data_IF_740158948549
#
_entry.id   IF_740158948549
#
_cell.length_a   1.000
_cell.length_b   1.000
_cell.length_c   1.000
_cell.angle_alpha   90.00
_cell.angle_beta   90.00
_cell.angle_gamma   90.00
#
_symmetry.space_group_name_H-M   'P 1'
#
loop_
_entity.id
_entity.type
_entity.pdbx_description
1 polymer ?
#
# COMPACT_ATOMS: atom_id res chain seq x y z
N UNK A 1 13.86 -1.32 20.95
CA UNK A 1 13.74 -1.67 19.86
C UNK A 1 12.09 -2.08 20.40
N UNK A 2 11.59 -1.25 18.71
CA UNK A 2 10.25 -1.29 18.48
C UNK A 2 9.08 -2.56 18.82
N UNK A 3 7.76 -2.13 19.16
CA UNK A 3 6.80 -3.43 18.83
C UNK A 3 7.36 -4.04 17.23
N UNK A 4 7.03 -2.74 16.39
CA UNK A 4 7.04 -3.71 15.10
C UNK A 4 9.06 -4.42 14.58
N UNK A 5 9.53 -4.04 14.65
CA UNK A 5 11.05 -4.59 14.73
C UNK A 5 11.12 -5.97 16.15
N UNK A 6 10.52 -6.19 17.18
CA UNK A 6 10.55 -7.57 17.62
C UNK A 6 9.39 -8.64 16.56
N UNK A 7 8.57 -7.88 16.08
CA UNK A 7 7.56 -8.57 15.03
C UNK A 7 8.03 -9.00 14.07
N UNK A 8 8.56 -8.08 13.05
CA UNK A 8 9.49 -8.46 11.98
C UNK A 8 10.98 -9.30 12.32
N UNK A 9 11.12 -9.54 13.59
CA UNK A 9 12.23 -10.37 13.89
C UNK A 9 11.73 -12.14 14.37
N UNK A 10 10.60 -12.15 14.23
CA UNK A 10 9.27 -12.89 14.78
C UNK A 10 9.58 -13.89 13.58
N UNK A 11 9.96 -15.55 13.63
CA UNK A 11 9.83 -16.55 12.85
C UNK A 11 8.50 -17.25 13.30
N UNK A 12 7.88 -17.14 14.03
CA UNK A 12 6.66 -17.79 14.34
C UNK A 12 5.08 -17.66 13.47
N UNK A 13 4.62 -18.18 12.61
CA UNK A 13 3.30 -17.67 12.11
C UNK A 13 2.39 -17.44 12.87
N UNK A 14 2.54 -18.56 13.74
CA UNK A 14 1.32 -18.09 15.07
C UNK A 14 0.93 -16.65 15.56
N UNK A 15 2.64 -15.80 15.73
CA UNK A 15 2.56 -14.81 16.54
C UNK A 15 1.59 -14.20 15.77
N UNK A 16 2.15 -14.20 13.80
CA UNK A 16 2.27 -13.03 13.17
C UNK A 16 0.63 -13.60 12.68
N UNK A 17 -0.05 -14.56 12.81
CA UNK A 17 -1.68 -14.25 13.01
C UNK A 17 -2.24 -13.61 13.76
N UNK A 18 -1.65 -14.40 15.15
CA UNK A 18 -2.70 -14.05 16.32
C UNK A 18 -2.39 -12.33 16.38
N UNK A 19 -1.51 -11.18 15.93
CA UNK A 19 -1.67 -10.26 15.35
C UNK A 19 -2.27 -9.68 14.61
N UNK A 20 -2.50 -10.15 13.37
CA UNK A 20 -3.11 -9.85 12.12
C UNK A 20 -5.06 -10.14 12.43
N UNK A 21 -5.23 -11.10 13.62
CA UNK A 21 -6.49 -10.94 13.76
C UNK A 21 -6.88 -9.82 14.72
N UNK A 22 -6.41 -9.21 15.13
CA UNK A 22 -6.35 -8.05 15.91
C UNK A 22 -6.37 -6.62 14.88
N UNK A 23 -5.95 -6.80 13.89
CA UNK A 23 -6.32 -6.08 12.93
C UNK A 23 -7.12 -4.81 12.71
N UNK A 24 -8.94 -5.05 12.74
CA UNK A 24 -9.55 -4.29 12.85
C UNK A 24 -9.74 -3.86 14.04
N UNK A 25 -9.63 -4.32 15.19
CA UNK A 25 -9.86 -3.55 16.73
C UNK A 25 -8.38 -2.87 16.82
N UNK A 26 -7.69 -2.79 16.08
CA UNK A 26 -6.62 -1.47 15.70
C UNK A 26 -6.96 -0.76 15.26
N UNK A 27 -7.74 -0.95 14.00
CA UNK A 27 -8.05 0.27 13.10
C UNK A 27 -9.30 1.13 13.78
N UNK A 28 -10.12 0.30 14.62
CA UNK A 28 -11.41 0.77 15.20
C UNK A 28 -10.84 1.90 16.36
N UNK A 29 -9.43 1.33 16.88
CA UNK A 29 -9.20 1.93 18.79
C UNK A 29 -8.26 3.49 17.37
N UNK A 30 -7.65 3.14 16.57
CA UNK A 30 -6.97 4.39 15.94
C UNK A 30 -8.29 5.66 15.42
N UNK A 31 -9.06 4.82 15.08
CA UNK A 31 -10.11 5.88 14.72
C UNK A 31 -10.89 6.86 15.65
N UNK A 32 -11.04 6.22 17.07
CA UNK A 32 -11.61 6.42 18.07
C UNK A 32 -11.01 7.66 18.64
N UNK A 33 -9.82 8.38 18.57
CA UNK A 33 -8.90 9.44 18.91
C UNK A 33 -8.58 10.77 17.98
N UNK A 34 -9.28 10.25 17.21
CA UNK A 34 -8.85 11.70 16.03
C UNK A 34 -10.07 12.26 15.41
N UNK A 35 -10.23 13.95 15.43
CA UNK A 35 -10.78 14.38 14.51
C UNK A 35 -11.50 13.98 13.38
N UNK A 36 -12.70 13.30 12.96
CA UNK A 36 -12.49 12.43 11.81
C UNK A 36 -12.63 11.15 11.97
N UNK A 37 -13.36 10.81 12.40
CA UNK A 37 -13.09 9.19 13.44
C UNK A 37 -13.45 7.74 12.11
N UNK A 38 -14.79 7.98 11.41
CA UNK A 38 -15.52 7.44 10.78
C UNK A 38 -14.63 6.93 9.62
N UNK A 39 -14.44 8.06 9.08
CA UNK A 39 -13.85 8.47 7.58
C UNK A 39 -12.77 7.57 7.48
N UNK A 40 -11.68 6.94 8.62
CA UNK A 40 -10.78 6.44 8.33
C UNK A 40 -11.13 4.99 8.46
N UNK A 41 -12.08 4.54 9.18
CA UNK A 41 -12.86 3.37 8.94
C UNK A 41 -13.46 2.99 7.82
N UNK A 42 -14.27 3.88 7.39
CA UNK A 42 -14.82 3.98 6.00
C UNK A 42 -13.65 3.42 4.76
N UNK A 43 -12.60 4.27 4.94
CA UNK A 43 -11.35 4.14 4.03
C UNK A 43 -10.66 3.00 3.95
N UNK A 44 -10.42 2.36 5.17
CA UNK A 44 -10.06 1.41 5.66
C UNK A 44 -10.59 0.46 5.10
N UNK A 45 -11.87 -0.39 4.97
CA UNK A 45 -12.78 -0.86 4.81
C UNK A 45 -12.75 -0.81 3.40
N UNK A 46 -12.70 0.21 2.61
CA UNK A 46 -12.60 0.14 1.21
C UNK A 46 -11.56 -0.27 0.59
N UNK A 47 -10.46 0.06 1.21
CA UNK A 47 -8.98 -0.19 0.66
C UNK A 47 -8.72 -1.89 0.37
N UNK A 48 -9.30 -2.53 2.15
CA UNK A 48 -8.90 -3.73 1.95
C UNK A 48 -9.79 -4.58 1.62
N UNK A 49 -10.98 -4.41 1.29
CA UNK A 49 -12.49 -5.13 0.93
C UNK A 49 -13.01 -5.14 -0.51
N UNK A 50 -13.27 -3.82 -0.44
CA UNK A 50 -14.16 -3.86 -2.17
C UNK A 50 -13.11 -3.17 -3.35
N UNK A 51 -12.52 -2.64 -2.81
CA UNK A 51 -11.33 -2.11 -4.11
C UNK A 51 -10.35 -3.21 -4.99
N UNK A 52 -9.71 -4.36 -3.61
CA UNK A 52 -9.36 -5.31 -4.43
C UNK A 52 -10.41 -6.54 -4.96
N UNK A 53 -11.74 -6.31 -4.50
CA UNK A 53 -13.16 -7.15 -5.18
C UNK A 53 -13.10 -6.56 -6.84
N UNK A 54 -13.16 -5.19 -6.56
CA UNK A 54 -13.87 -4.48 -7.65
C UNK A 54 -12.40 -4.61 -8.34
N UNK A 55 -11.20 -4.48 -8.30
CA UNK A 55 -10.34 -4.58 -9.47
C UNK A 55 -10.06 -6.40 -9.74
N UNK A 56 -10.45 -7.32 -8.98
CA UNK A 56 -10.51 -8.83 -9.22
C UNK A 56 -12.05 -9.01 -10.49
N UNK A 57 -12.84 -7.79 -10.20
CA UNK A 57 -14.28 -8.20 -10.92
C UNK A 57 -13.99 -7.74 -12.42
N UNK A 58 -12.94 -7.01 -12.45
CA UNK A 58 -12.51 -6.85 -13.81
C UNK A 58 -11.89 -7.61 -15.08
N UNK A 59 -11.97 -7.70 -16.32
CA UNK A 59 -11.41 -8.55 -17.40
C UNK A 59 -10.15 -8.33 -17.17
N UNK A 60 -9.52 -6.99 -17.17
CA UNK A 60 -8.37 -6.40 -17.04
C UNK A 60 -8.28 -5.53 -15.46
N UNK A 61 -6.92 -5.88 -14.90
CA UNK A 61 -6.69 -4.85 -13.37
C UNK A 61 -6.04 -3.35 -13.60
N UNK A 62 -7.29 -2.99 -13.16
CA UNK A 62 -6.88 -1.00 -13.53
C UNK A 62 -7.36 -0.57 -12.31
N UNK A 63 -7.43 0.72 -11.98
CA UNK A 63 -8.24 1.68 -11.12
C UNK A 63 -9.00 2.75 -11.80
N UNK A 64 -9.92 3.29 -11.77
CA UNK A 64 -10.37 4.28 -12.23
C UNK A 64 -9.72 5.55 -11.66
N UNK A 65 -10.05 6.96 -12.04
CA UNK A 65 -9.95 8.25 -11.38
C UNK A 65 -10.44 8.31 -10.32
N UNK A 66 -11.75 8.01 -9.70
CA UNK A 66 -12.04 8.22 -8.58
C UNK A 66 -11.25 7.47 -7.51
N UNK A 67 -11.28 5.81 -7.90
CA UNK A 67 -10.32 5.00 -7.22
C UNK A 67 -9.24 5.26 -6.90
N UNK A 68 -8.53 5.88 -7.22
CA UNK A 68 -6.94 6.68 -7.66
C UNK A 68 -7.03 7.80 -6.81
N UNK A 69 -7.96 8.80 -6.57
CA UNK A 69 -8.37 9.66 -5.96
C UNK A 69 -8.81 9.47 -4.41
N UNK A 70 -9.52 8.30 -4.54
CA UNK A 70 -9.92 7.71 -2.63
C UNK A 70 -8.86 6.63 -2.06
N UNK A 71 -8.26 5.77 -3.00
CA UNK A 71 -6.88 5.77 -2.21
C UNK A 71 -5.82 6.62 -2.04
N UNK A 72 -5.31 8.00 -2.39
CA UNK A 72 -4.64 8.89 -1.99
C UNK A 72 -5.14 9.11 -0.57
N UNK A 73 -6.69 9.55 -0.68
CA UNK A 73 -7.21 10.02 0.75
C UNK A 73 -7.32 9.07 1.92
N UNK A 74 -7.07 8.02 1.39
CA UNK A 74 -7.02 6.55 2.57
C UNK A 74 -5.79 7.11 3.20
N UNK A 75 -4.50 6.81 2.46
CA UNK A 75 -3.17 6.28 2.11
C UNK A 75 -2.29 7.76 3.30
N UNK A 76 -3.29 9.17 2.74
CA UNK A 76 -2.76 10.38 3.61
C UNK A 76 -3.92 10.55 4.88
N UNK A 77 -4.77 9.80 4.86
CA UNK A 77 -6.17 9.66 6.16
C UNK A 77 -5.13 9.30 7.70
N UNK A 78 -4.33 7.78 6.96
CA UNK A 78 -3.56 6.61 7.42
C UNK A 78 -2.03 7.48 8.07
N UNK A 79 -1.62 8.17 7.06
CA UNK A 79 -0.13 8.19 7.10
C UNK A 79 0.66 9.86 7.50
N UNK A 80 1.45 10.08 7.08
CA UNK A 80 1.57 11.29 6.84
C UNK A 80 0.99 12.10 6.05
N UNK A 81 0.27 13.11 6.39
CA UNK A 81 -0.65 13.85 6.00
C UNK A 81 0.07 14.96 4.75
N UNK A 82 -0.12 14.83 3.72
CA UNK A 82 0.30 15.80 2.59
C UNK A 82 -0.12 16.53 1.28
N UNK A 83 -0.98 17.43 1.28
CA UNK A 83 -2.24 18.08 1.00
C UNK A 83 -2.06 18.21 -0.59
N UNK A 84 -0.75 18.51 -0.85
CA UNK A 84 -0.50 18.91 -2.25
C UNK A 84 -0.79 17.71 -3.06
N UNK A 85 -0.71 16.61 -2.79
CA UNK A 85 -0.85 15.42 -3.71
C UNK A 85 -1.79 15.09 -4.31
N UNK A 86 -2.99 15.28 -3.05
CA UNK A 86 -4.33 15.25 -3.35
C UNK A 86 -5.27 15.77 -4.74
N UNK A 87 -4.48 17.07 -4.78
CA UNK A 87 -4.64 18.15 -5.72
C UNK A 87 -4.05 17.47 -7.24
N UNK A 88 -2.65 17.01 -6.85
CA UNK A 88 -2.02 16.36 -7.76
C UNK A 88 -2.60 15.13 -8.58
N UNK A 89 -2.71 14.24 -7.78
CA UNK A 89 -3.75 13.04 -7.92
C UNK A 89 -4.91 13.50 -8.93
N UNK A 90 -6.02 14.29 -8.50
CA UNK A 90 -6.72 14.69 -8.97
C UNK A 90 -6.80 15.65 -10.35
N UNK A 91 -5.31 15.82 -10.70
CA UNK A 91 -5.32 16.62 -11.63
C UNK A 91 -5.11 15.77 -13.00
N UNK A 92 -5.05 14.12 -12.57
CA UNK A 92 -4.95 12.72 -13.87
C UNK A 92 -6.18 13.75 -14.93
N UNK A 93 -6.38 12.92 -15.46
CA UNK A 93 -7.79 11.93 -16.39
C UNK A 93 -7.89 10.39 -16.15
N UNK A 94 -9.13 10.68 -16.77
CA UNK A 94 -9.85 9.09 -16.28
C UNK A 94 -9.16 8.04 -17.37
N UNK A 95 -8.39 8.88 -18.73
CA UNK A 95 -7.86 7.63 -19.22
C UNK A 95 -6.70 7.77 -19.31
N UNK A 96 -5.83 8.50 -18.81
CA UNK A 96 -4.48 8.68 -18.07
C UNK A 96 -4.19 7.64 -16.92
N UNK A 97 -5.31 7.42 -16.26
CA UNK A 97 -5.48 6.58 -15.24
C UNK A 97 -5.37 5.13 -15.75
N UNK A 98 -6.37 4.86 -16.51
CA UNK A 98 -7.15 3.48 -16.97
C UNK A 98 -6.09 3.12 -17.77
N UNK A 99 -4.91 3.62 -18.53
CA UNK A 99 -4.26 2.97 -19.46
C UNK A 99 -2.96 3.03 -18.61
N UNK A 100 -2.64 3.95 -17.49
CA UNK A 100 -1.27 3.83 -16.82
C UNK A 100 -1.39 2.36 -15.65
N UNK A 101 -2.54 2.39 -15.00
CA UNK A 101 -2.76 1.13 -13.96
C UNK A 101 -2.66 0.01 -14.81
N UNK A 102 -3.56 -0.71 -15.59
CA UNK A 102 -3.75 -1.27 -16.48
C UNK A 102 -2.25 -2.07 -17.42
N UNK A 103 -2.07 -1.10 -17.68
CA UNK A 103 -0.44 -1.54 -18.05
C UNK A 103 0.20 -1.66 -17.05
N UNK A 104 0.40 -1.23 -15.87
CA UNK A 104 0.90 -1.15 -14.76
C UNK A 104 0.90 -2.62 -14.40
N UNK A 105 -0.69 -3.00 -14.28
CA UNK A 105 -0.78 -4.38 -13.82
C UNK A 105 -0.40 -5.58 -14.93
N UNK A 106 -0.13 -5.46 -15.97
CA UNK A 106 0.07 -6.66 -17.30
C UNK A 106 2.03 -6.19 -16.87
N UNK A 107 2.74 -5.68 -16.62
CA UNK A 107 4.12 -5.71 -16.25
C UNK A 107 4.11 -6.53 -15.23
N UNK A 108 3.62 -6.99 -14.21
CA UNK A 108 3.94 -8.11 -13.28
C UNK A 108 3.90 -9.33 -13.81
N UNK A 109 5.05 -10.27 -13.27
CA UNK A 109 6.00 -9.69 -11.96
C UNK A 109 7.09 -8.87 -11.77
N UNK A 110 7.06 -8.20 -13.16
CA UNK A 110 8.51 -6.46 -13.09
C UNK A 110 7.85 -5.96 -12.36
N UNK A 111 7.98 -5.53 -11.14
CA UNK A 111 7.89 -4.45 -9.97
C UNK A 111 8.11 -3.37 -10.37
N UNK A 112 9.24 -3.63 -11.09
CA UNK A 112 9.98 -2.45 -11.41
C UNK A 112 9.80 -1.67 -12.42
N UNK A 113 9.24 -1.86 -13.76
CA UNK A 113 8.68 -1.37 -14.72
C UNK A 113 6.98 -1.26 -14.02
N UNK A 114 6.25 -1.75 -13.50
CA UNK A 114 5.08 -1.30 -12.96
C UNK A 114 5.12 -0.04 -12.07
N UNK A 115 6.18 -0.07 -10.97
CA UNK A 115 6.60 1.39 -10.63
C UNK A 115 6.57 2.35 -10.84
N UNK A 116 7.79 2.25 -12.43
CA UNK A 116 7.94 3.08 -13.40
C UNK A 116 7.20 3.53 -14.05
N UNK A 117 5.75 2.61 -14.42
CA UNK A 117 4.68 3.01 -15.45
C UNK A 117 4.01 3.84 -14.16
N UNK A 118 3.66 3.87 -12.91
CA UNK A 118 2.73 4.05 -12.10
C UNK A 118 3.14 5.41 -11.38
N UNK A 119 4.62 5.49 -11.76
CA UNK A 119 4.75 7.07 -11.19
C UNK A 119 4.99 7.89 -12.32
N UNK A 120 4.58 7.89 -13.45
CA UNK A 120 4.33 8.95 -14.79
C UNK A 120 3.06 9.45 -14.11
N UNK A 121 1.83 9.00 -13.85
CA UNK A 121 0.81 9.91 -12.98
C UNK A 121 1.41 11.19 -11.72
N UNK A 122 0.54 11.81 -11.93
CA UNK A 122 1.04 13.03 -11.33
C UNK A 122 0.46 13.14 -9.75
N UNK A 123 1.16 13.35 -8.92
CA UNK A 123 1.37 12.65 -7.50
C UNK A 123 1.90 11.50 -7.18
N UNK A 124 1.96 10.48 -7.81
CA UNK A 124 2.14 9.04 -7.56
C UNK A 124 3.95 9.06 -7.65
N UNK A 125 4.28 8.60 -6.47
CA UNK A 125 5.46 8.26 -6.47
C UNK A 125 5.66 6.42 -5.88
N UNK A 126 6.85 5.92 -5.76
CA UNK A 126 6.99 4.81 -5.45
C UNK A 126 6.28 3.68 -4.21
N UNK A 127 6.09 4.55 -3.32
CA UNK A 127 5.36 4.34 -2.18
C UNK A 127 3.70 4.15 -2.64
N UNK A 128 3.12 5.38 -3.11
CA UNK A 128 1.68 5.37 -3.66
C UNK A 128 1.78 4.51 -4.81
N UNK A 129 2.52 4.15 -5.78
CA UNK A 129 2.67 3.05 -6.60
C UNK A 129 2.13 2.04 -6.20
N UNK A 130 3.28 1.55 -4.75
CA UNK A 130 3.28 0.12 -3.96
C UNK A 130 1.50 0.10 -3.83
N UNK A 131 0.53 0.60 -3.24
CA UNK A 131 -0.67 0.77 -2.72
C UNK A 131 -1.16 0.40 -3.87
N UNK A 132 -0.88 0.89 -4.81
CA UNK A 132 -2.17 0.03 -5.84
C UNK A 132 -1.37 -1.10 -6.84
N UNK A 133 -0.95 -1.10 -6.78
CA UNK A 133 -0.26 -2.82 -7.37
C UNK A 133 -0.60 -3.97 -5.52
N UNK A 134 -0.19 -3.10 -4.61
CA UNK A 134 -0.77 -4.34 -3.23
C UNK A 134 -2.21 -4.73 -3.74
N UNK A 135 -3.07 -3.45 -3.91
CA UNK A 135 -4.63 -4.05 -4.01
C UNK A 135 -4.90 -4.64 -4.94
N UNK A 136 -4.30 -4.82 -6.29
CA UNK A 136 -4.65 -5.88 -7.03
C UNK A 136 -4.18 -7.28 -7.54
N UNK A 137 -2.82 -6.89 -6.86
CA UNK A 137 -1.58 -8.00 -6.29
C UNK A 137 -0.90 -8.22 -5.38
N UNK A 138 -1.48 -8.73 -4.14
CA UNK A 138 -1.05 -8.68 -3.20
C UNK A 138 0.09 -10.05 -2.80
N UNK A 139 0.08 -10.42 -3.50
CA UNK A 139 1.28 -12.00 -3.75
C UNK A 139 2.28 -11.67 -3.94
N UNK A 140 2.59 -10.54 -5.20
CA UNK A 140 3.61 -9.93 -6.02
C UNK A 140 4.09 -8.54 -5.17
N UNK A 141 3.04 -8.09 -4.72
CA UNK A 141 3.28 -6.55 -4.10
C UNK A 141 3.09 -6.07 -2.56
N UNK A 142 3.92 -5.47 -1.81
CA UNK A 142 3.37 -5.18 -0.86
C UNK A 142 3.74 -3.86 -0.63
N UNK A 143 2.48 -3.32 0.07
CA UNK A 143 2.56 -1.48 0.00
C UNK A 143 3.53 -1.11 0.87
N UNK A 144 4.41 -0.16 0.77
CA UNK A 144 5.57 0.89 1.25
C UNK A 144 5.00 1.71 2.22
N UNK A 145 4.56 0.99 3.85
CA UNK A 145 4.03 1.86 4.51
C UNK A 145 5.14 2.53 5.61
N UNK A 146 5.38 3.72 6.44
CA UNK A 146 6.40 4.48 6.42
C UNK A 146 6.62 3.14 8.05
N UNK A 147 5.40 2.84 8.50
CA UNK A 147 5.86 2.21 9.77
C UNK A 147 6.24 0.59 9.95
N UNK A 148 5.97 0.48 8.44
CA UNK A 148 6.52 -1.25 8.16
C UNK A 148 8.47 -1.21 8.01
N UNK A 149 8.66 -0.31 7.40
CA UNK A 149 9.54 0.26 6.85
C UNK A 149 10.39 0.46 7.86
N UNK A 150 9.84 1.34 8.61
CA UNK A 150 10.63 1.45 9.99
C UNK A 150 10.83 0.27 10.98
N UNK A 151 9.82 -0.69 10.95
CA UNK A 151 9.64 -1.89 11.71
C UNK A 151 11.30 -2.80 11.23
N UNK A 152 11.95 -2.03 10.02
CA UNK A 152 12.92 -3.01 9.44
C UNK A 152 14.19 -2.29 9.84
N UNK A 153 15.17 -2.82 10.95
CA UNK A 153 16.04 -1.75 11.06
C UNK A 153 17.35 -1.73 10.00
N UNK A 154 17.29 -2.15 8.90
CA UNK A 154 18.76 -1.89 7.46
C UNK A 154 17.84 -1.15 6.55
N UNK A 155 16.56 -0.32 6.76
CA UNK A 155 15.84 0.44 5.91
C UNK A 155 15.87 1.70 6.77
N UNK A 156 16.19 2.06 7.58
CA UNK A 156 16.39 3.47 8.18
C UNK A 156 17.40 3.95 7.65
N UNK A 157 17.32 5.56 7.69
CA UNK A 157 16.19 6.54 7.67
C UNK A 157 14.90 5.78 6.55
N UNK A 158 13.52 6.02 6.71
CA UNK A 158 13.08 6.20 5.47
C UNK A 158 13.31 6.95 4.42
N UNK A 159 13.36 6.14 2.78
CA UNK A 159 13.17 6.85 1.81
C UNK A 159 12.32 6.80 1.21
N UNK A 160 11.67 7.68 0.58
CA UNK A 160 10.88 7.57 -0.58
C UNK A 160 11.21 7.51 -2.14
N UNK A 161 12.15 6.87 -2.36
CA UNK A 161 12.72 6.44 -3.93
C UNK A 161 12.59 5.05 -4.14
N UNK A 162 12.68 4.53 -5.48
CA UNK A 162 12.38 3.45 -6.35
C UNK A 162 13.56 2.53 -5.84
N UNK A 163 14.81 2.61 -5.72
CA UNK A 163 16.03 1.98 -4.78
C UNK A 163 15.67 1.19 -3.39
N UNK A 164 14.48 2.25 -2.66
CA UNK A 164 14.37 2.01 -1.08
C UNK A 164 13.32 1.07 -0.94
N UNK A 165 12.34 1.27 -1.98
CA UNK A 165 11.20 0.52 -1.86
C UNK A 165 11.58 -1.00 -2.75
N UNK A 166 12.63 -1.21 -3.44
CA UNK A 166 12.87 -2.34 -3.97
C UNK A 166 13.54 -3.29 -3.04
N UNK A 167 14.47 -2.72 -2.02
CA UNK A 167 15.19 -3.35 -0.73
C UNK A 167 14.14 -3.38 0.17
N UNK A 168 12.63 -2.56 0.35
CA UNK A 168 11.66 -3.00 0.99
C UNK A 168 11.04 -4.00 0.74
N UNK A 169 10.50 -3.99 -0.60
CA UNK A 169 10.06 -5.42 -1.30
C UNK A 169 10.54 -6.74 -0.94
N UNK A 170 11.96 -6.62 -1.18
CA UNK A 170 12.64 -7.84 -1.45
C UNK A 170 12.74 -8.33 0.47
N UNK A 171 12.95 -7.67 1.28
CA UNK A 171 12.89 -8.02 2.51
C UNK A 171 11.61 -8.52 3.20
N UNK A 172 10.12 -7.56 2.40
CA UNK A 172 8.92 -8.35 2.90
C UNK A 172 8.88 -9.75 2.10
N UNK A 173 9.26 -10.42 1.04
CA UNK A 173 8.71 -11.15 0.43
C UNK A 173 9.92 -12.55 1.03
N UNK A 174 11.19 -11.99 1.41
CA UNK A 174 11.91 -13.16 2.21
C UNK A 174 11.62 -13.36 3.69
N UNK A 175 10.98 -11.91 3.67
CA UNK A 175 10.00 -12.95 5.56
C UNK A 175 8.50 -13.29 5.11
N UNK A 176 7.39 -13.13 4.36
CA UNK A 176 6.82 -14.09 3.37
C UNK A 176 7.22 -15.41 3.33
N UNK A 177 8.19 -15.93 3.03
CA UNK A 177 8.68 -17.33 1.91
C UNK A 177 9.39 -17.99 3.50
N UNK A 178 9.61 -17.36 4.49
CA UNK A 178 10.09 -17.52 5.90
C UNK A 178 8.80 -18.17 6.54
N UNK A 179 7.49 -17.11 6.65
CA UNK A 179 6.61 -17.76 7.68
C UNK A 179 5.52 -18.38 6.76
N UNK A 180 5.87 -18.82 5.72
CA UNK A 180 4.93 -19.54 4.84
C UNK A 180 5.62 -21.13 4.48
N UNK A 181 6.88 -21.36 5.32
CA UNK A 181 6.94 -22.74 5.27
C UNK A 181 6.43 -23.21 6.78
#
# INVERSE_FOLDING_TARGET
MSGGERLFRCKDPAVWRGIYAKYWVVVEAMTAGKKGSGKLLELEKWYQDELPTAILARTEHFLTQPELVKLMEWKLTRGKFRPQLKQLIGSNSEEAVLHCTKKAFALLPDVQSAIAELSTLKGLGPATASAVLAAGAPEEVAFMADEVVESIAELRPVRYTAKHFFLFLDKILQKTQHLNK
#
